data_IF_592275924970
#
_entry.id   IF_592275924970
#
_cell.length_a   1.000
_cell.length_b   1.000
_cell.length_c   1.000
_cell.angle_alpha   90.00
_cell.angle_beta   90.00
_cell.angle_gamma   90.00
#
_symmetry.space_group_name_H-M   'P 1'
#
loop_
_entity.id
_entity.type
_entity.pdbx_description
1 polymer ?
#
# COMPACT_ATOMS: atom_id res chain seq x y z
N UNK A 1 -22.60 3.03 -15.63
CA UNK A 1 -22.69 3.69 -14.54
C UNK A 1 -21.46 4.89 -14.54
N UNK A 2 -21.65 5.31 -13.96
CA UNK A 2 -19.85 6.05 -13.93
C UNK A 2 -18.91 5.54 -13.19
N UNK A 3 -17.56 5.44 -13.47
CA UNK A 3 -16.48 5.28 -12.20
C UNK A 3 -15.66 6.51 -12.11
N UNK A 4 -16.58 7.56 -12.44
CA UNK A 4 -15.45 9.02 -12.44
C UNK A 4 -16.25 9.71 -10.61
N UNK A 5 -15.31 10.26 -9.95
CA UNK A 5 -15.73 10.53 -8.51
C UNK A 5 -16.01 12.07 -9.07
N UNK A 6 -16.95 12.78 -8.67
CA UNK A 6 -17.31 14.02 -8.82
C UNK A 6 -16.05 15.14 -7.76
N UNK A 7 -16.21 16.01 -8.24
CA UNK A 7 -14.77 16.95 -7.38
C UNK A 7 -14.97 16.87 -6.29
N UNK A 8 -16.15 16.81 -4.98
CA UNK A 8 -15.97 16.54 -3.65
C UNK A 8 -15.17 15.25 -3.44
N UNK A 9 -15.75 14.13 -4.11
CA UNK A 9 -15.36 13.41 -3.54
C UNK A 9 -13.99 13.08 -4.20
N UNK A 10 -13.10 13.74 -5.03
CA UNK A 10 -12.16 13.42 -5.44
C UNK A 10 -11.57 14.16 -4.40
N UNK A 11 -12.04 15.75 -3.65
CA UNK A 11 -11.19 16.58 -2.85
C UNK A 11 -11.05 15.66 -1.51
N UNK A 12 -11.82 15.00 -1.45
CA UNK A 12 -12.12 14.00 -0.15
C UNK A 12 -10.91 13.42 0.22
N UNK A 13 -10.39 12.47 -1.35
CA UNK A 13 -9.54 11.41 -1.44
C UNK A 13 -8.88 11.65 -0.27
N UNK A 14 -7.98 10.34 0.18
CA UNK A 14 -6.85 9.71 0.74
C UNK A 14 -5.77 9.00 0.08
N UNK A 15 -4.97 9.53 -0.48
CA UNK A 15 -3.46 8.88 -0.70
C UNK A 15 -2.61 8.26 0.74
N UNK A 16 -2.56 7.17 0.40
CA UNK A 16 -1.84 6.69 1.73
C UNK A 16 -0.44 6.00 0.99
N UNK A 17 0.55 7.01 1.30
CA UNK A 17 2.22 7.31 0.53
C UNK A 17 2.77 6.49 1.77
N UNK A 18 3.70 5.13 1.23
CA UNK A 18 4.06 4.27 2.69
C UNK A 18 5.99 4.29 1.73
N UNK A 19 6.80 4.70 2.35
CA UNK A 19 7.91 4.31 2.79
C UNK A 19 8.54 3.18 3.75
N UNK A 20 9.41 2.40 2.53
CA UNK A 20 9.83 1.14 3.63
C UNK A 20 11.14 1.08 3.56
N UNK A 21 11.93 0.86 4.51
CA UNK A 21 13.62 1.10 4.94
C UNK A 21 13.22 -0.74 4.68
N UNK A 22 13.96 -1.49 3.55
CA UNK A 22 14.11 -2.67 3.55
C UNK A 22 15.75 -3.15 4.00
N UNK A 23 15.65 -4.67 4.14
CA UNK A 23 17.19 -5.66 4.20
C UNK A 23 17.98 -5.44 2.97
N UNK A 24 18.68 -4.35 2.53
CA UNK A 24 19.58 -4.75 0.96
C UNK A 24 19.36 -6.42 0.76
N UNK A 25 19.58 -7.01 1.22
CA UNK A 25 20.03 -8.35 0.56
C UNK A 25 18.58 -9.15 0.88
N UNK A 26 17.08 -8.60 1.07
CA UNK A 26 15.91 -9.18 0.87
C UNK A 26 14.87 -8.54 0.30
N UNK A 27 15.89 -7.88 -1.00
CA UNK A 27 14.80 -6.99 -1.66
C UNK A 27 13.79 -7.99 -2.35
N UNK A 28 14.27 -9.42 -2.96
CA UNK A 28 13.70 -10.03 -3.75
C UNK A 28 12.19 -10.59 -3.22
N UNK A 29 12.29 -10.80 -1.80
CA UNK A 29 11.32 -11.05 -1.09
C UNK A 29 10.57 -10.02 -0.93
N UNK A 30 10.80 -8.86 -0.35
CA UNK A 30 9.91 -7.66 -0.09
C UNK A 30 9.36 -7.42 -1.84
N UNK A 31 9.98 -7.57 -3.03
CA UNK A 31 9.30 -7.88 -4.44
C UNK A 31 7.79 -8.88 -4.25
N UNK A 32 8.64 -9.97 -3.89
CA UNK A 32 7.30 -10.59 -3.59
C UNK A 32 6.05 -10.61 -3.27
N UNK A 33 6.55 -9.68 -1.56
CA UNK A 33 5.28 -9.31 -1.11
C UNK A 33 4.49 -8.42 -1.67
N UNK A 34 5.29 -7.40 -2.25
CA UNK A 34 4.91 -6.28 -3.01
C UNK A 34 3.76 -6.89 -3.78
N UNK A 35 4.33 -7.90 -5.02
CA UNK A 35 3.54 -8.14 -5.92
C UNK A 35 2.20 -8.82 -5.64
N UNK A 36 1.78 -9.86 -4.45
CA UNK A 36 0.87 -10.08 -3.57
C UNK A 36 -0.05 -9.21 -3.30
N UNK A 37 0.65 -8.04 -2.77
CA UNK A 37 -0.85 -6.78 -2.62
C UNK A 37 -1.04 -6.33 -3.69
N UNK A 38 -0.51 -6.22 -4.57
CA UNK A 38 -1.24 -6.26 -5.99
C UNK A 38 -2.59 -6.72 -6.71
N UNK A 39 -2.67 -7.96 -5.79
CA UNK A 39 -4.14 -8.61 -6.07
C UNK A 39 -4.45 -8.60 -4.79
N UNK A 40 -4.00 -8.52 -3.45
CA UNK A 40 -4.84 -8.15 -2.29
C UNK A 40 -6.17 -7.10 -1.97
N UNK A 41 -5.18 -6.10 -2.11
CA UNK A 41 -5.50 -4.90 -1.79
C UNK A 41 -6.96 -4.62 -2.43
N UNK A 42 -6.60 -4.42 -4.25
CA UNK A 42 -7.92 -4.51 -4.50
C UNK A 42 -9.30 -5.13 -4.32
N UNK A 43 -8.82 -6.58 -3.75
CA UNK A 43 -9.76 -7.26 -3.24
C UNK A 43 -10.51 -6.86 -2.17
N UNK A 44 -10.17 -6.34 -1.13
CA UNK A 44 -10.06 -5.78 0.30
C UNK A 44 -10.45 -4.40 0.58
N UNK A 45 -11.06 -3.70 -1.05
CA UNK A 45 -11.43 -2.19 -0.93
C UNK A 45 -10.47 -1.24 -1.05
N UNK A 46 -9.17 -1.19 -1.94
CA UNK A 46 -8.33 -0.49 -1.42
C UNK A 46 -8.17 -0.43 -3.31
N UNK A 47 -7.55 1.22 -3.45
CA UNK A 47 -7.38 0.76 -5.16
C UNK A 47 -5.08 1.42 -4.80
N UNK A 48 -4.44 -0.09 -4.96
CA UNK A 48 -3.06 0.41 -5.17
C UNK A 48 -2.79 1.15 -6.77
N UNK A 49 -2.55 1.97 -6.29
CA UNK A 49 -1.72 3.13 -7.31
C UNK A 49 -0.58 2.53 -7.81
N UNK A 50 0.44 1.95 -6.75
CA UNK A 50 1.43 1.11 -7.12
C UNK A 50 2.40 0.63 -6.36
N UNK A 51 3.51 -0.16 -6.45
CA UNK A 51 4.62 -0.19 -5.36
C UNK A 51 5.71 -0.03 -6.01
N UNK A 52 6.67 0.62 -5.66
CA UNK A 52 7.97 0.94 -6.53
C UNK A 52 8.96 0.33 -5.76
N UNK A 53 10.13 -0.38 -6.44
CA UNK A 53 11.81 -1.00 -6.21
C UNK A 53 12.77 -0.11 -6.24
N UNK A 54 13.65 -0.44 -4.72
CA UNK A 54 14.78 0.90 -5.50
C UNK A 54 15.22 0.00 -6.69
N UNK A 55 16.03 1.12 -7.92
CA UNK A 55 16.39 0.78 -9.51
C UNK A 55 17.86 0.77 -9.16
N UNK A 56 17.88 2.41 -9.04
CA UNK A 56 19.83 3.08 -9.03
C UNK A 56 19.90 4.08 -7.67
N UNK A 57 20.74 4.24 -7.19
CA UNK A 57 21.11 5.20 -5.88
C UNK A 57 20.64 4.17 -4.51
N UNK A 58 19.97 5.30 -4.19
CA UNK A 58 19.45 4.10 -2.75
C UNK A 58 19.18 2.31 -3.32
N UNK A 59 19.43 1.71 -2.13
CA UNK A 59 18.96 0.28 -2.49
C UNK A 59 18.29 0.20 -1.62
N UNK A 60 17.77 0.47 -0.71
CA UNK A 60 16.76 -0.31 0.76
C UNK A 60 15.87 0.38 1.22
N UNK A 61 15.30 1.52 -0.37
CA UNK A 61 13.95 2.35 -0.37
C UNK A 61 12.94 1.74 -0.86
N UNK A 62 12.12 1.80 -0.52
CA UNK A 62 10.74 1.38 -1.45
C UNK A 62 9.40 2.01 -1.06
N UNK A 63 8.79 2.96 -2.15
CA UNK A 63 7.42 2.81 -1.98
C UNK A 63 6.46 2.02 -2.29
N UNK A 64 4.97 2.13 -1.93
CA UNK A 64 4.05 2.11 -2.30
C UNK A 64 2.84 3.33 -2.20
N UNK A 65 1.49 3.23 -2.99
CA UNK A 65 0.70 4.37 -3.03
C UNK A 65 -0.31 3.93 -3.17
N UNK A 66 -1.19 3.97 -2.35
CA UNK A 66 -2.63 3.46 -1.78
C UNK A 66 -3.98 4.46 -2.02
N UNK A 67 -5.14 4.29 -2.96
CA UNK A 67 -5.98 5.35 -2.68
C UNK A 67 -7.22 4.89 -2.18
N UNK A 68 -8.07 5.76 -1.48
CA UNK A 68 -9.44 5.64 -0.87
C UNK A 68 -10.35 7.02 -0.85
N UNK A 69 -11.73 6.75 -0.84
CA UNK A 69 -12.72 7.55 -0.91
C UNK A 69 -12.05 8.22 0.44
N UNK A 70 -11.82 7.71 1.26
CA UNK A 70 -11.50 8.93 2.28
C UNK A 70 -11.54 7.83 3.69
N UNK A 71 -11.12 8.50 5.15
CA UNK A 71 -10.29 8.20 6.39
C UNK A 71 -11.03 6.86 6.43
N UNK A 72 -12.66 6.81 6.50
CA UNK A 72 -13.65 5.64 6.65
C UNK A 72 -13.70 4.31 5.93
N UNK A 73 -13.24 4.55 4.71
CA UNK A 73 -13.00 3.31 3.86
C UNK A 73 -11.49 2.75 3.96
N UNK A 74 -10.53 3.56 4.88
CA UNK A 74 -9.35 3.35 4.95
C UNK A 74 -9.62 2.21 6.21
N UNK A 75 -9.71 2.51 7.09
CA UNK A 75 -10.53 1.51 8.36
C UNK A 75 -11.12 0.35 7.59
N UNK A 76 -12.36 0.47 6.82
CA UNK A 76 -13.11 -0.57 6.39
C UNK A 76 -11.81 -1.59 5.72
N UNK A 77 -10.97 -0.95 4.95
CA UNK A 77 -10.33 -1.85 4.44
C UNK A 77 -9.11 -2.47 4.90
N UNK A 78 -8.55 -1.95 6.35
CA UNK A 78 -7.50 -2.13 7.18
C UNK A 78 -8.48 -3.57 7.85
N UNK A 79 -9.58 -3.48 8.33
CA UNK A 79 -10.26 -4.76 9.03
C UNK A 79 -10.68 -5.84 7.68
N UNK A 80 -10.89 -5.63 6.68
CA UNK A 80 -10.75 -6.75 5.88
C UNK A 80 -9.69 -7.21 5.46
N UNK A 81 -8.75 -6.74 5.63
CA UNK A 81 -7.45 -7.14 5.92
C UNK A 81 -6.65 -8.39 6.62
N UNK A 82 -7.13 -7.75 7.87
CA UNK A 82 -7.10 -8.66 8.74
C UNK A 82 -7.78 -9.74 8.52
N UNK A 83 -9.29 -9.67 8.28
CA UNK A 83 -9.80 -11.18 7.92
C UNK A 83 -10.21 -11.96 6.86
N UNK A 84 -8.58 -11.24 5.82
CA UNK A 84 -8.89 -11.83 4.91
C UNK A 84 -6.94 -13.14 4.83
N UNK A 85 -7.49 -14.21 4.45
CA UNK A 85 -6.52 -15.39 4.73
C UNK A 85 -5.56 -14.85 3.69
N UNK A 86 -5.31 -14.67 2.61
CA UNK A 86 -3.98 -13.91 1.91
C UNK A 86 -3.03 -12.73 2.69
N UNK A 87 -4.64 -12.05 2.91
CA UNK A 87 -4.01 -10.85 3.63
C UNK A 87 -3.17 -10.67 4.53
N UNK A 88 -3.59 -11.82 5.64
CA UNK A 88 -2.97 -12.52 6.81
C UNK A 88 -1.12 -12.83 6.61
N UNK A 89 -1.56 -13.88 4.82
CA UNK A 89 -0.25 -14.62 4.77
C UNK A 89 0.53 -13.95 4.58
N UNK A 90 0.49 -12.43 4.19
CA UNK A 90 1.42 -11.90 3.50
C UNK A 90 1.77 -11.30 4.42
N UNK A 91 1.26 -10.87 5.38
CA UNK A 91 2.01 -10.37 6.63
C UNK A 91 2.62 -10.96 7.16
N UNK A 92 2.19 -12.11 7.60
CA UNK A 92 2.80 -12.83 8.21
C UNK A 92 4.58 -13.43 7.61
N UNK A 93 4.30 -13.44 6.36
CA UNK A 93 5.64 -13.53 5.54
C UNK A 93 6.86 -12.92 5.86
N UNK A 94 6.07 -11.10 5.79
CA UNK A 94 7.06 -10.06 5.94
C UNK A 94 7.39 -10.52 7.48
N UNK A 95 6.26 -10.68 8.24
CA UNK A 95 7.00 -10.87 9.51
C UNK A 95 8.51 -11.79 10.18
N UNK A 96 7.72 -12.95 9.37
CA UNK A 96 8.71 -14.21 9.19
C UNK A 96 10.06 -13.95 8.66
N UNK A 97 10.04 -13.12 7.53
CA UNK A 97 11.36 -12.94 7.24
C UNK A 97 12.51 -11.56 7.47
N UNK A 98 11.55 -10.78 7.94
CA UNK A 98 12.14 -9.71 8.08
C UNK A 98 12.99 -9.10 7.56
N UNK A 99 12.28 -8.44 6.45
CA UNK A 99 12.53 -8.28 5.28
C UNK A 99 12.47 -6.17 5.07
N UNK A 100 11.68 -5.97 5.84
CA UNK A 100 11.06 -4.58 6.03
C UNK A 100 11.81 -4.36 7.63
N UNK A 101 12.89 -3.27 7.79
CA UNK A 101 13.15 -2.54 8.67
C UNK A 101 12.41 -1.15 9.27
N UNK A 102 11.68 -0.97 8.35
CA UNK A 102 10.83 0.14 9.22
C UNK A 102 10.00 0.50 8.03
N UNK A 103 8.98 0.87 8.45
CA UNK A 103 7.66 1.59 7.71
C UNK A 103 7.40 3.07 7.83
N UNK A 104 6.93 3.68 6.73
CA UNK A 104 6.70 5.16 7.55
C UNK A 104 5.35 5.47 6.40
N UNK A 105 4.13 5.70 6.77
CA UNK A 105 3.22 5.88 6.31
C UNK A 105 2.68 7.36 5.92
N UNK A 106 2.51 8.54 5.29
CA UNK A 106 2.08 9.54 5.35
C UNK A 106 0.34 9.79 4.36
N UNK A 107 -0.33 10.07 5.34
CA UNK A 107 -1.75 10.49 4.82
C UNK A 107 -1.92 11.82 3.78
N UNK A 108 -2.04 11.91 2.72
CA UNK A 108 -2.20 12.85 2.02
C UNK A 108 -3.73 12.61 1.15
N UNK A 109 -3.54 14.63 0.90
CA UNK A 109 -4.72 15.23 0.54
C UNK A 109 -4.20 15.52 -1.00
N UNK A 110 -4.98 15.36 -2.37
CA UNK A 110 -4.34 15.64 -3.43
C UNK A 110 -4.60 17.27 -3.47
N UNK A 111 -4.29 18.30 -3.99
CA UNK A 111 -4.12 19.21 -4.49
C UNK A 111 -5.41 19.47 -5.35
N UNK A 112 -6.43 20.00 -5.46
CA UNK A 112 -7.03 20.67 -6.71
C UNK A 112 -7.03 21.57 -7.52
N UNK A 113 -6.69 21.36 -8.69
CA UNK A 113 -6.24 22.57 -9.59
C UNK A 113 -7.67 23.49 -9.43
#
# INVERSE_FOLDING_TARGET
MSGKRNSQEAALAITVFIRYQLDPFKRAMFETYARRWLAIIPKCGGECVGYWMPHEGTNNIAFALLSFPGLAEYESYRARLRADDEGMANFNFAEEHKFILAEERTFLRKVAA
#
